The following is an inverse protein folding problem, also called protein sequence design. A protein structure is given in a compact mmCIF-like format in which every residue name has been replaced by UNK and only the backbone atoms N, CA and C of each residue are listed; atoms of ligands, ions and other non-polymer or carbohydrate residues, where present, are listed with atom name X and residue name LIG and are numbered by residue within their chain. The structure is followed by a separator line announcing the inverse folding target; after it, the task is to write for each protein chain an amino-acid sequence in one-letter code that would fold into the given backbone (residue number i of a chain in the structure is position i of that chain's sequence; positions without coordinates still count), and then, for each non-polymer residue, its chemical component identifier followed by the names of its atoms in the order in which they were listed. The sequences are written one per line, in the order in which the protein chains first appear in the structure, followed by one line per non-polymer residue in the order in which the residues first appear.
data_IF_573496154295
#
_entry.id   IF_573496154295
#
_cell.length_a   1.000
_cell.length_b   1.000
_cell.length_c   1.000
_cell.angle_alpha   90.00
_cell.angle_beta   90.00
_cell.angle_gamma   90.00
#
_symmetry.space_group_name_H-M   'P 1'
#
loop_
_entity.id
_entity.type
_entity.pdbx_description
1 polymer ?
#
# COMPACT_ATOMS: atom_id res chain seq x y z
N UNK A 1 11.58 11.00 -20.61
CA UNK A 1 12.63 10.53 -20.07
C UNK A 1 11.64 9.57 -19.66
N UNK A 2 12.43 8.14 -19.50
CA UNK A 2 12.35 6.40 -18.98
C UNK A 2 11.59 6.71 -17.77
N UNK A 3 10.68 6.62 -16.88
CA UNK A 3 10.89 6.30 -15.37
C UNK A 3 11.46 5.25 -14.67
N UNK A 4 12.15 5.61 -13.65
CA UNK A 4 12.75 4.82 -13.40
C UNK A 4 11.57 3.02 -12.51
N UNK A 5 11.97 2.18 -12.58
CA UNK A 5 11.17 0.73 -12.59
C UNK A 5 10.17 0.99 -11.50
N UNK A 6 11.16 1.53 -10.09
CA UNK A 6 10.60 1.49 -8.52
C UNK A 6 9.09 2.22 -8.55
N UNK A 7 9.75 3.71 -9.37
CA UNK A 7 8.87 4.90 -9.33
C UNK A 7 7.32 4.54 -10.38
N UNK A 8 7.79 3.41 -11.63
CA UNK A 8 6.67 2.86 -11.94
C UNK A 8 5.71 2.23 -11.72
N UNK A 9 6.26 0.93 -10.49
CA UNK A 9 5.52 -0.06 -10.17
C UNK A 9 5.11 0.91 -8.64
N UNK A 10 5.31 1.98 -8.02
CA UNK A 10 4.26 3.10 -7.42
C UNK A 10 3.22 3.48 -7.91
N UNK A 11 3.33 3.59 -8.99
CA UNK A 11 2.35 4.75 -10.26
C UNK A 11 1.10 3.39 -10.45
N UNK A 12 1.99 2.47 -11.04
CA UNK A 12 0.65 1.20 -11.41
C UNK A 12 0.39 1.10 -10.02
N UNK A 13 0.69 1.06 -8.99
CA UNK A 13 -0.20 0.43 -7.45
C UNK A 13 -1.23 2.07 -7.19
N UNK A 14 -1.13 2.89 -7.42
CA UNK A 14 -1.91 4.13 -7.00
C UNK A 14 -3.07 4.03 -8.20
N UNK A 15 -2.38 3.61 -9.64
CA UNK A 15 -3.66 3.46 -10.45
C UNK A 15 -4.62 2.54 -10.21
N UNK A 16 -4.48 1.69 -9.64
CA UNK A 16 -5.18 0.72 -8.65
C UNK A 16 -6.10 1.35 -8.03
N UNK A 17 -5.93 2.17 -7.04
CA UNK A 17 -6.70 3.22 -6.30
C UNK A 17 -7.38 4.01 -6.67
N UNK A 18 -7.43 4.35 -8.45
CA UNK A 18 -7.76 5.87 -9.15
C UNK A 18 -7.07 6.97 -9.00
N UNK A 19 -5.87 7.15 -8.39
CA UNK A 19 -4.80 7.92 -8.66
C UNK A 19 -3.79 8.02 -9.76
N UNK A 20 -3.98 9.17 -10.75
CA UNK A 20 -3.10 8.84 -11.65
C UNK A 20 -2.29 10.11 -11.48
N UNK A 21 -0.78 10.44 -11.63
CA UNK A 21 -0.09 11.66 -11.71
C UNK A 21 -1.03 12.85 -12.79
N UNK A 22 -1.33 14.01 -12.87
CA UNK A 22 -1.08 15.50 -13.74
C UNK A 22 0.00 15.71 -14.25
N UNK A 23 -0.27 16.95 -15.17
CA UNK A 23 1.33 17.21 -15.82
C UNK A 23 2.15 18.29 -15.06
N UNK A 24 1.68 18.65 -13.92
CA UNK A 24 2.27 18.80 -12.94
C UNK A 24 2.94 18.32 -11.56
N UNK A 25 2.59 17.25 -11.73
CA UNK A 25 3.59 15.83 -11.21
C UNK A 25 5.00 15.59 -11.76
N UNK A 26 4.99 16.30 -12.51
CA UNK A 26 6.56 15.44 -13.41
C UNK A 26 7.58 15.76 -12.57
N UNK A 27 7.57 17.23 -12.41
CA UNK A 27 8.95 17.41 -11.74
C UNK A 27 9.14 16.49 -10.36
N UNK A 28 7.92 16.86 -9.64
CA UNK A 28 7.98 15.65 -8.89
C UNK A 28 8.56 14.50 -8.61
N UNK A 29 7.82 13.85 -9.62
CA UNK A 29 8.19 12.39 -9.75
C UNK A 29 9.77 12.39 -10.73
N UNK A 30 10.05 13.38 -11.55
CA UNK A 30 11.37 13.33 -11.26
C UNK A 30 12.29 13.53 -10.97
N UNK A 31 12.00 13.95 -9.23
CA UNK A 31 13.00 14.22 -8.10
C UNK A 31 12.85 12.49 -7.43
N UNK A 32 11.73 12.19 -7.43
CA UNK A 32 11.06 10.42 -6.88
C UNK A 32 12.33 9.25 -7.94
N UNK A 33 12.56 9.51 -9.21
CA UNK A 33 12.96 8.80 -9.76
C UNK A 33 14.95 8.94 -10.35
N UNK A 34 14.76 10.35 -9.50
CA UNK A 34 16.34 10.88 -9.31
C UNK A 34 16.83 10.40 -7.66
N UNK A 35 15.95 9.27 -7.16
CA UNK A 35 16.33 8.70 -5.51
C UNK A 35 16.50 10.53 -4.98
N UNK A 36 15.94 11.30 -4.90
CA UNK A 36 15.81 12.58 -4.13
C UNK A 36 15.94 12.23 -2.72
N UNK A 37 16.43 12.39 -1.58
CA UNK A 37 16.02 12.79 -0.38
C UNK A 37 14.35 12.93 -0.14
N UNK A 38 13.65 12.11 0.35
CA UNK A 38 11.91 11.96 1.12
C UNK A 38 11.43 13.18 1.87
N UNK A 39 12.90 14.37 2.07
CA UNK A 39 12.65 15.66 2.88
C UNK A 39 12.72 16.41 1.67
N UNK A 40 13.28 16.48 0.79
CA UNK A 40 13.81 17.30 -0.12
C UNK A 40 11.97 17.43 -0.98
N UNK A 41 11.66 15.88 -1.40
CA UNK A 41 10.18 15.72 -2.03
C UNK A 41 9.57 16.43 -1.45
N UNK A 42 9.14 16.16 -0.12
CA UNK A 42 8.61 16.87 0.81
C UNK A 42 8.30 18.09 0.67
N UNK A 43 9.47 19.02 1.12
CA UNK A 43 9.36 20.00 0.62
C UNK A 43 8.91 20.82 -0.72
N UNK A 44 9.14 20.36 -1.88
CA UNK A 44 8.33 20.43 -3.17
C UNK A 44 7.30 20.11 -3.29
N UNK A 45 6.89 19.08 -2.78
CA UNK A 45 4.92 18.85 -2.75
C UNK A 45 4.64 20.14 -2.07
N UNK A 46 4.56 20.58 -0.61
CA UNK A 46 5.03 21.60 -0.18
C UNK A 46 4.63 22.56 -0.70
N UNK A 47 5.51 22.82 -1.05
CA UNK A 47 6.01 24.21 -2.19
C UNK A 47 4.57 24.40 -3.13
N UNK A 48 4.57 23.39 -4.05
CA UNK A 48 3.41 23.74 -4.46
C UNK A 48 1.93 23.06 -4.20
N UNK A 49 1.47 23.66 -3.28
CA UNK A 49 0.36 23.39 -2.58
C UNK A 49 0.00 25.17 -2.42
N UNK A 50 -1.02 25.64 -2.43
CA UNK A 50 -1.88 27.12 -2.76
C UNK A 50 -2.16 27.33 -1.09
N UNK A 51 -1.86 28.40 -0.61
CA UNK A 51 -1.99 29.01 0.95
C UNK A 51 -3.87 28.31 1.12
N UNK A 52 -4.27 28.53 0.91
CA UNK A 52 -5.87 28.54 0.71
C UNK A 52 -6.12 27.03 0.61
N UNK A 53 -5.65 26.30 0.63
CA UNK A 53 -5.62 24.90 0.31
C UNK A 53 -5.06 23.96 1.92
N UNK A 54 -4.56 25.22 3.02
CA UNK A 54 -4.12 25.26 4.44
C UNK A 54 -4.64 25.72 5.09
N UNK A 55 -5.53 26.68 4.18
CA UNK A 55 -6.68 27.23 5.33
C UNK A 55 -7.52 26.68 6.47
N UNK A 56 -7.34 26.75 7.53
CA UNK A 56 -8.24 26.07 8.76
C UNK A 56 -9.48 26.62 8.40
N UNK A 57 -10.54 25.77 8.30
CA UNK A 57 -11.96 26.14 8.64
C UNK A 57 -12.35 26.75 9.68
N UNK A 58 -12.73 27.90 10.09
CA UNK A 58 -12.92 28.72 11.14
C UNK A 58 -13.78 27.61 11.67
N UNK A 59 -13.65 27.80 13.59
CA UNK A 59 -14.32 27.42 14.42
C UNK A 59 -16.02 27.34 14.18
N UNK A 60 -16.40 25.90 14.13
CA UNK A 60 -17.85 25.73 13.68
C UNK A 60 -18.04 25.21 15.27
N UNK A 61 -18.66 25.78 16.26
CA UNK A 61 -19.08 25.94 17.70
C UNK A 61 -19.57 24.43 17.52
N UNK A 62 -20.95 24.30 16.52
CA UNK A 62 -21.69 23.38 16.28
C UNK A 62 -21.31 21.90 15.70
N UNK A 63 -20.28 22.10 14.96
CA UNK A 63 -19.56 20.91 14.73
C UNK A 63 -19.20 19.80 15.43
N UNK A 64 -19.62 18.33 14.81
CA UNK A 64 -19.38 17.25 16.39
C UNK A 64 -17.58 17.10 15.80
N UNK A 65 -17.24 16.88 16.78
CA UNK A 65 -15.92 15.94 16.25
C UNK A 65 -16.12 14.51 15.99
N UNK A 66 -15.37 14.10 14.66
CA UNK A 66 -15.09 13.25 14.32
C UNK A 66 -13.61 12.79 14.25
N UNK A 67 -13.52 11.24 14.87
CA UNK A 67 -12.25 10.91 14.63
C UNK A 67 -11.39 11.01 13.03
N UNK A 68 -10.13 11.14 13.06
CA UNK A 68 -9.58 11.32 12.05
C UNK A 68 -9.84 12.58 11.16
N UNK A 69 -10.95 13.34 11.22
CA UNK A 69 -11.01 14.62 10.57
C UNK A 69 -10.80 15.88 10.91
N UNK A 70 -10.71 16.74 10.02
CA UNK A 70 -10.78 17.99 10.19
C UNK A 70 -11.94 19.08 11.23
N UNK A 71 -12.36 19.02 12.23
CA UNK A 71 -13.75 19.47 12.55
C UNK A 71 -14.57 20.41 12.18
N UNK A 72 -15.85 19.68 11.14
CA UNK A 72 -16.50 20.34 10.27
C UNK A 72 -16.10 20.40 8.90
N UNK A 73 -15.64 19.36 8.66
CA UNK A 73 -15.02 19.02 7.15
C UNK A 73 -14.95 16.89 6.98
N UNK A 74 -14.70 16.92 5.99
CA UNK A 74 -14.79 15.28 5.49
C UNK A 74 -13.09 15.34 5.43
N UNK A 75 -12.02 16.25 5.47
CA UNK A 75 -10.43 16.09 5.12
C UNK A 75 -9.92 15.41 6.81
N UNK A 76 -9.26 14.28 5.73
CA UNK A 76 -8.26 13.36 6.81
C UNK A 76 -7.22 14.43 7.93
N UNK A 77 -7.07 14.80 8.99
CA UNK A 77 -6.10 15.34 9.85
C UNK A 77 -4.94 14.99 9.64
N UNK A 78 -3.95 15.53 9.07
CA UNK A 78 -2.55 15.20 8.84
C UNK A 78 -1.66 16.27 8.99
N UNK A 79 -0.36 15.94 8.70
CA UNK A 79 0.97 16.14 9.35
C UNK A 79 1.21 17.53 8.20
N UNK A 80 0.37 17.51 7.41
CA UNK A 80 0.86 18.76 6.14
C UNK A 80 0.26 20.26 6.33
N UNK A 81 -0.81 19.67 7.50
CA UNK A 81 -1.72 20.86 7.71
C UNK A 81 -2.49 21.47 6.52
N UNK A 82 -2.86 20.62 5.49
CA UNK A 82 -3.48 20.51 4.66
C UNK A 82 -5.24 20.75 4.32
N UNK A 83 -5.99 21.28 4.71
CA UNK A 83 -7.59 21.58 4.77
C UNK A 83 -8.44 21.00 3.59
N UNK A 84 -7.96 21.32 2.10
CA UNK A 84 -8.45 21.26 0.90
C UNK A 84 -8.10 19.39 0.75
N UNK A 85 -9.41 18.92 0.17
CA UNK A 85 -9.19 17.27 -0.13
C UNK A 85 -8.76 17.05 -1.54
N UNK A 86 -8.69 17.63 -2.37
CA UNK A 86 -7.82 17.60 -3.73
C UNK A 86 -6.64 17.73 -3.15
N UNK A 87 -6.39 18.96 -3.08
CA UNK A 87 -4.81 18.76 -2.59
C UNK A 87 -4.49 18.10 -1.76
N UNK A 88 -4.84 17.67 -0.37
CA UNK A 88 -4.46 16.63 0.32
C UNK A 88 -4.28 15.10 -0.44
N UNK A 89 -5.30 14.92 -1.43
CA UNK A 89 -5.19 13.44 -1.99
C UNK A 89 -3.88 14.00 -3.22
N UNK A 90 -3.70 14.65 -3.46
CA UNK A 90 -2.45 14.75 -4.57
C UNK A 90 -0.92 14.88 -3.94
N UNK A 91 -1.10 15.40 -2.31
CA UNK A 91 0.05 15.50 -1.76
C UNK A 91 0.33 13.94 -1.11
N UNK A 92 -0.90 13.20 -0.66
CA UNK A 92 -0.40 12.37 -0.26
C UNK A 92 0.04 11.12 -1.26
N UNK A 93 -0.82 11.12 -2.63
CA UNK A 93 0.02 10.02 -3.44
C UNK A 93 0.90 10.47 -3.87
N UNK A 94 1.57 11.70 -3.95
CA UNK A 94 2.89 12.14 -4.18
C UNK A 94 3.89 11.37 -3.20
N UNK A 95 3.95 11.61 -1.99
CA UNK A 95 4.87 11.38 -0.72
C UNK A 95 4.40 9.93 -0.72
N UNK A 96 3.24 9.42 -0.76
CA UNK A 96 3.55 7.78 -1.04
C UNK A 96 4.22 7.14 -2.05
N UNK A 97 4.55 7.48 -3.20
CA UNK A 97 5.03 7.22 -4.26
C UNK A 97 6.44 7.45 -4.01
N UNK A 98 6.66 8.40 -3.65
CA UNK A 98 7.95 8.45 -3.06
C UNK A 98 8.31 7.79 -2.14
N UNK A 99 7.66 7.54 -1.11
CA UNK A 99 8.20 6.81 0.03
C UNK A 99 8.47 5.03 -0.42
N UNK A 100 7.14 4.74 -1.51
CA UNK A 100 7.40 3.10 -1.43
C UNK A 100 8.60 3.31 -2.62
N UNK A 101 8.96 3.88 -3.70
CA UNK A 101 10.00 3.96 -4.77
C UNK A 101 11.02 3.74 -3.94
N UNK A 102 11.15 4.53 -2.78
CA UNK A 102 12.38 4.55 -1.59
C UNK A 102 12.44 2.92 -1.27
N UNK A 103 11.49 2.45 -1.02
CA UNK A 103 11.36 1.28 0.08
C UNK A 103 11.70 -0.20 -1.22
N UNK A 104 11.49 0.35 -2.27
CA UNK A 104 11.44 -0.92 -3.41
C UNK A 104 13.01 -0.38 -4.29
N UNK A 105 13.69 0.42 -3.75
CA UNK A 105 14.80 0.41 -4.44
C UNK A 105 16.06 0.19 -3.14
N UNK A 106 15.62 0.27 -1.83
CA UNK A 106 16.68 0.01 -0.96
C UNK A 106 17.31 -1.17 -0.94
N UNK A 107 18.58 -1.46 -0.68
CA UNK A 107 18.82 -3.32 -0.18
C UNK A 107 19.07 -3.54 1.16
N UNK A 108 18.16 -2.60 1.78
CA UNK A 108 18.26 -2.67 3.38
C UNK A 108 17.21 -3.53 3.86
N UNK A 109 17.65 -4.10 5.01
CA UNK A 109 16.19 -4.96 5.58
C UNK A 109 14.71 -4.30 5.54
N UNK A 110 14.02 -4.84 4.31
CA UNK A 110 12.71 -4.42 4.34
C UNK A 110 11.88 -4.41 5.79
N UNK A 111 11.15 -3.54 5.63
CA UNK A 111 9.97 -3.61 6.88
C UNK A 111 9.49 -5.06 6.61
N UNK A 112 9.48 -5.61 7.80
CA UNK A 112 8.64 -7.46 7.83
C UNK A 112 6.99 -7.32 8.53
N UNK A 113 6.78 -6.23 8.66
CA UNK A 113 5.53 -6.19 8.71
C UNK A 113 4.59 -5.02 7.94
N UNK A 114 3.09 -5.31 7.58
CA UNK A 114 2.50 -4.53 6.79
C UNK A 114 2.16 -2.98 7.49
N UNK A 115 2.05 -2.89 9.09
CA UNK A 115 1.97 -2.22 9.91
C UNK A 115 3.07 -1.31 9.51
N UNK A 116 4.21 -1.45 9.61
CA UNK A 116 5.71 -0.84 9.17
C UNK A 116 5.56 -0.52 7.92
N UNK A 117 5.20 -1.27 6.75
CA UNK A 117 5.07 -0.93 5.78
C UNK A 117 4.03 -0.03 5.49
N UNK A 118 2.98 0.48 6.11
CA UNK A 118 2.20 1.70 6.24
C UNK A 118 2.74 3.11 6.95
N UNK A 119 3.86 2.53 8.13
CA UNK A 119 4.13 3.69 8.80
C UNK A 119 5.10 4.52 8.04
N UNK A 120 5.98 3.23 6.75
CA UNK A 120 6.68 4.19 6.42
C UNK A 120 5.94 4.81 4.73
N UNK A 121 5.03 3.90 4.47
CA UNK A 121 4.23 5.23 3.66
C UNK A 121 3.50 6.32 3.64
N UNK A 122 2.93 6.52 4.75
CA UNK A 122 2.08 7.44 5.09
C UNK A 122 2.70 7.79 6.70
N UNK A 123 3.99 8.07 6.81
CA UNK A 123 4.43 8.60 7.96
C UNK A 123 4.59 9.93 7.99
N UNK A 124 4.86 10.54 6.47
CA UNK A 124 4.92 11.58 6.38
C UNK A 124 3.58 12.63 6.09
N UNK A 125 2.59 12.05 6.12
CA UNK A 125 1.08 12.81 6.02
C UNK A 125 0.00 12.43 7.32
N UNK A 126 0.43 11.16 7.96
CA UNK A 126 -0.84 10.76 8.52
C UNK A 126 0.14 10.43 10.06
N UNK A 127 0.15 11.50 11.31
CA UNK A 127 0.68 10.77 12.77
C UNK A 127 0.05 9.37 12.92
N UNK A 128 -0.94 8.85 12.55
CA UNK A 128 -1.77 7.65 13.29
C UNK A 128 -1.14 6.22 12.18
N UNK A 129 -0.35 6.60 10.68
CA UNK A 129 0.25 6.07 10.29
C UNK A 129 1.06 4.56 10.50
N UNK A 130 0.74 3.49 10.37
CA UNK A 130 1.47 1.99 10.97
C UNK A 130 0.24 1.25 11.76
N UNK A 131 -0.60 2.05 12.60
CA UNK A 131 -1.53 2.10 13.30
C UNK A 131 -3.02 1.67 13.50
N UNK A 132 -3.66 0.57 14.10
CA UNK A 132 -5.22 0.07 13.97
C UNK A 132 -6.17 1.61 14.00
N UNK A 133 -7.26 1.51 12.88
CA UNK A 133 -8.39 2.20 12.78
C UNK A 133 -9.40 2.13 14.22
N UNK A 134 -9.40 2.82 14.86
CA UNK A 134 -10.28 3.41 15.86
C UNK A 134 -12.23 3.52 15.44
N UNK A 135 -12.44 3.56 14.44
CA UNK A 135 -13.79 3.66 13.60
C UNK A 135 -14.26 2.64 12.90
N UNK A 136 -15.59 2.15 12.24
CA UNK A 136 -15.98 1.32 11.41
C UNK A 136 -15.95 1.99 9.97
N UNK A 137 -15.59 1.06 9.10
CA UNK A 137 -15.61 1.58 7.64
C UNK A 137 -16.02 0.72 6.82
N UNK A 138 -16.82 1.12 5.84
CA UNK A 138 -17.25 0.75 4.29
C UNK A 138 -16.96 1.24 3.07
N UNK A 139 -16.83 0.42 2.14
CA UNK A 139 -16.86 0.74 0.48
C UNK A 139 -17.74 0.33 0.15
N UNK A 140 -18.34 1.10 -0.91
CA UNK A 140 -19.31 0.63 -2.00
C UNK A 140 -20.32 -0.71 -1.19
N UNK A 141 -20.79 -0.40 -0.40
CA UNK A 141 -21.77 -1.02 0.41
C UNK A 141 -21.02 -2.49 0.71
N UNK A 142 -19.96 -2.71 1.15
CA UNK A 142 -19.09 -3.54 1.69
C UNK A 142 -18.49 -3.10 2.95
N UNK A 143 -18.83 -4.11 4.11
CA UNK A 143 -18.82 -3.53 5.14
C UNK A 143 -17.52 -4.18 6.00
N UNK A 144 -16.38 -3.40 6.65
CA UNK A 144 -15.29 -4.33 6.82
C UNK A 144 -15.54 -5.02 8.18
N UNK A 145 -14.43 -5.50 9.04
CA UNK A 145 -14.45 -5.82 10.46
C UNK A 145 -14.70 -4.81 11.33
N UNK A 146 -15.34 -5.19 12.24
CA UNK A 146 -15.56 -4.08 13.63
C UNK A 146 -14.09 -3.83 13.85
N UNK A 147 -13.97 -2.38 14.33
CA UNK A 147 -12.92 -2.13 14.64
C UNK A 147 -12.35 -2.34 15.53
N UNK A 148 -13.07 -2.53 17.13
CA UNK A 148 -12.52 -2.97 18.03
C UNK A 148 -12.37 -4.41 17.94
N UNK A 149 -12.68 -5.06 16.91
CA UNK A 149 -11.74 -6.57 16.47
C UNK A 149 -10.25 -6.21 15.41
N UNK A 150 -10.32 -5.44 14.90
CA UNK A 150 -8.95 -5.34 13.76
C UNK A 150 -7.27 -5.52 14.26
N UNK A 151 -7.13 -4.81 16.13
CA UNK A 151 -6.10 -5.20 15.96
C UNK A 151 -5.70 -6.93 16.22
N UNK A 152 -6.51 -7.53 16.91
CA UNK A 152 -6.86 -9.35 17.07
C UNK A 152 -6.77 -10.21 15.44
N UNK A 153 -7.66 -9.46 14.53
CA UNK A 153 -7.76 -9.84 13.34
C UNK A 153 -6.60 -9.91 12.45
N UNK A 154 -5.74 -8.70 12.81
CA UNK A 154 -4.77 -8.37 11.82
C UNK A 154 -3.36 -8.97 12.68
N UNK A 155 -3.23 -8.99 13.47
CA UNK A 155 -2.13 -9.42 14.38
C UNK A 155 -1.31 -10.91 13.43
N UNK A 156 -1.97 -11.99 12.86
CA UNK A 156 -1.85 -12.86 12.06
C UNK A 156 -1.66 -12.66 11.06
N UNK A 157 -2.14 -11.53 10.16
CA UNK A 157 -1.89 -11.20 8.76
C UNK A 157 -0.39 -10.12 8.91
N UNK A 158 -0.08 -10.04 10.04
CA UNK A 158 1.25 -9.05 10.06
C UNK A 158 2.38 -8.79 8.81
N UNK A 159 2.40 -10.51 8.96
CA UNK A 159 3.65 -10.51 8.36
C UNK A 159 3.96 -11.38 6.53
N UNK A 160 3.26 -10.89 6.04
CA UNK A 160 3.57 -11.49 4.39
C UNK A 160 4.28 -12.46 4.01
N UNK A 161 5.91 -12.28 4.33
CA UNK A 161 6.71 -13.02 3.93
C UNK A 161 6.86 -14.45 4.38
N UNK A 162 6.45 -14.05 5.78
CA UNK A 162 6.16 -15.75 6.70
C UNK A 162 5.09 -16.64 6.13
N UNK A 163 4.05 -15.79 6.23
CA UNK A 163 3.25 -16.81 5.27
C UNK A 163 3.12 -17.52 3.65
N UNK A 164 3.99 -17.06 3.18
CA UNK A 164 4.52 -16.95 1.58
C UNK A 164 5.68 -18.37 2.17
N UNK A 165 6.77 -18.06 3.25
CA UNK A 165 7.42 -18.95 3.54
C UNK A 165 6.82 -20.20 3.98
N UNK A 166 5.91 -20.33 4.65
CA UNK A 166 4.72 -21.39 5.22
C UNK A 166 4.21 -22.42 4.19
N UNK A 167 3.77 -21.48 3.43
CA UNK A 167 3.10 -21.83 1.87
C UNK A 167 4.14 -22.71 0.95
N UNK A 168 5.55 -22.21 1.23
CA UNK A 168 6.31 -23.02 0.40
C UNK A 168 6.96 -24.51 0.86
N UNK A 169 6.95 -24.12 2.57
CA UNK A 169 7.33 -25.55 3.15
C UNK A 169 6.53 -26.34 2.82
N UNK A 170 5.02 -26.13 2.89
CA UNK A 170 3.90 -27.12 2.68
C UNK A 170 3.42 -27.96 1.24
N UNK A 171 4.09 -26.99 0.45
CA UNK A 171 4.02 -27.15 -1.17
C UNK A 171 3.77 -28.73 -1.82
N UNK A 172 3.69 -29.11 -2.40
CA UNK A 172 3.89 -30.10 -2.97
C UNK A 172 5.04 -30.21 -4.02
N UNK A 173 6.41 -31.38 -4.05
CA UNK A 173 7.82 -30.95 -4.55
C UNK A 173 7.23 -30.67 -6.39
N UNK A 174 6.27 -31.01 -7.03
CA UNK A 174 6.02 -30.70 -8.11
C UNK A 174 5.42 -29.25 -8.80
N UNK A 175 5.15 -28.49 -7.32
CA UNK A 175 4.37 -27.46 -7.44
C UNK A 175 5.29 -25.87 -7.76
N UNK A 176 4.99 -25.52 -8.57
CA UNK A 176 5.13 -24.47 -9.14
C UNK A 176 5.78 -23.50 -7.87
N UNK A 177 6.83 -22.70 -7.78
CA UNK A 177 6.97 -21.71 -6.56
C UNK A 177 6.42 -20.70 -6.93
N UNK A 178 6.17 -20.03 -8.23
CA UNK A 178 5.74 -18.95 -8.73
C UNK A 178 3.96 -19.14 -8.35
N UNK A 179 3.62 -20.40 -8.39
CA UNK A 179 1.92 -20.10 -8.31
C UNK A 179 1.66 -20.39 -6.75
N UNK A 180 2.80 -21.14 -6.17
CA UNK A 180 2.62 -21.35 -4.60
C UNK A 180 2.55 -20.14 -4.38
N UNK A 181 3.15 -18.94 -4.27
CA UNK A 181 3.73 -17.61 -3.94
C UNK A 181 2.39 -16.46 -4.39
N UNK A 182 1.81 -16.83 -5.25
CA UNK A 182 0.84 -16.16 -5.89
C UNK A 182 -0.37 -16.23 -5.34
N UNK A 183 -0.75 -17.73 -4.87
CA UNK A 183 -1.72 -18.01 -4.26
C UNK A 183 -1.70 -18.14 -2.92
N UNK A 184 -0.80 -17.91 -2.24
CA UNK A 184 -0.47 -17.51 -0.58
C UNK A 184 -0.75 -16.40 -0.48
N UNK A 185 -0.07 -14.84 -1.31
CA UNK A 185 -0.58 -13.70 -1.39
C UNK A 185 -1.38 -13.74 -1.78
N UNK A 186 -2.44 -14.29 -2.32
CA UNK A 186 -4.30 -14.10 -3.12
C UNK A 186 -4.76 -14.80 -1.60
N UNK A 187 -4.87 -15.47 -0.89
CA UNK A 187 -5.35 -15.85 0.59
C UNK A 187 -4.83 -14.85 1.09
N UNK A 188 -3.80 -13.81 1.72
CA UNK A 188 -3.51 -13.10 2.45
C UNK A 188 -4.00 -11.96 2.27
N UNK A 189 -3.81 -11.85 0.72
CA UNK A 189 -4.82 -10.40 0.34
C UNK A 189 -5.98 -10.53 0.46
N UNK A 190 -6.97 -11.18 -0.10
CA UNK A 190 -8.08 -11.12 0.72
C UNK A 190 -8.51 -11.00 2.07
N UNK A 191 -7.63 -12.18 2.72
CA UNK A 191 -8.32 -11.75 4.51
C UNK A 191 -7.58 -10.28 4.73
N UNK A 192 -6.51 -9.85 4.52
CA UNK A 192 -5.80 -8.42 5.04
C UNK A 192 -7.49 -7.25 4.22
N UNK A 193 -7.49 -7.20 3.05
CA UNK A 193 -8.76 -6.44 2.09
C UNK A 193 -10.29 -6.15 3.43
N UNK A 194 -10.72 -7.32 3.83
CA UNK A 194 -11.53 -7.75 4.72
C UNK A 194 -11.28 -7.37 5.98
N UNK A 195 -9.87 -7.11 6.97
CA UNK A 195 -10.17 -6.79 8.40
C UNK A 195 -10.14 -5.33 7.80
N UNK A 196 -9.52 -4.48 6.82
CA UNK A 196 -8.83 -3.54 6.46
C UNK A 196 -8.36 -2.65 7.39
N UNK A 197 -7.27 -2.90 8.20
CA UNK A 197 -6.56 -2.64 9.10
C UNK A 197 -6.41 -1.02 9.54
N UNK A 198 -5.97 -0.23 8.74
CA UNK A 198 -5.75 1.19 8.40
C UNK A 198 -6.71 2.04 8.30
N UNK A 199 -6.80 3.45 8.65
CA UNK A 199 -8.49 4.27 8.21
C UNK A 199 -8.01 4.67 6.84
N UNK A 200 -7.15 4.69 6.15
CA UNK A 200 -6.73 5.46 4.88
C UNK A 200 -5.17 4.34 4.32
N UNK A 201 -5.07 4.11 3.05
CA UNK A 201 -4.09 3.21 2.53
C UNK A 201 -3.77 1.98 2.53
N UNK A 202 -5.03 1.09 2.52
CA UNK A 202 -5.09 -0.32 3.07
C UNK A 202 -4.44 -0.91 1.93
N UNK A 203 -4.76 -0.33 0.52
CA UNK A 203 -4.59 -1.35 -0.49
C UNK A 203 -3.03 -0.99 -0.82
N UNK A 204 -2.20 0.30 -1.03
CA UNK A 204 -1.23 0.50 -1.28
C UNK A 204 -0.44 -0.30 -0.51
N UNK A 205 -0.56 0.04 0.77
CA UNK A 205 0.33 -0.84 2.09
C UNK A 205 0.05 -2.29 2.07
N UNK A 206 -0.72 -2.88 1.64
CA UNK A 206 -0.67 -4.24 1.01
C UNK A 206 -0.41 -4.68 0.13
N UNK A 207 -0.32 -3.78 -1.13
CA UNK A 207 0.36 -4.38 -2.33
C UNK A 207 2.07 -3.78 -2.25
N UNK A 208 2.00 -3.06 -1.30
CA UNK A 208 3.84 -3.01 -1.58
C UNK A 208 4.09 -3.85 -0.10
N UNK A 209 3.52 -4.66 0.46
CA UNK A 209 4.07 -5.38 1.52
C UNK A 209 3.82 -6.64 0.84
N UNK A 210 2.95 -7.13 -0.17
CA UNK A 210 2.91 -7.98 -0.76
C UNK A 210 4.43 -8.22 -1.51
N UNK A 211 3.96 -7.40 -2.25
CA UNK A 211 5.64 -6.78 -3.23
C UNK A 211 7.03 -7.34 -2.46
N UNK A 212 7.30 -7.19 -1.37
CA UNK A 212 8.03 -7.19 -0.69
C UNK A 212 8.21 -8.77 -0.06
N UNK A 213 7.21 -9.19 0.00
CA UNK A 213 7.23 -10.62 0.48
C UNK A 213 7.73 -11.53 -0.50
N UNK A 214 7.35 -11.17 -1.83
CA UNK A 214 7.38 -11.73 -3.16
C UNK A 214 8.72 -12.11 -3.36
N UNK A 215 9.46 -10.39 -3.41
CA UNK A 215 11.14 -10.45 -3.64
C UNK A 215 11.71 -11.06 -2.71
N UNK A 216 11.55 -11.33 -1.05
CA UNK A 216 12.21 -12.23 -0.40
C UNK A 216 12.38 -13.50 -0.70
N UNK A 217 11.34 -13.95 -1.93
CA UNK A 217 10.99 -15.45 -2.28
C UNK A 217 11.37 -15.88 -3.48
N UNK A 218 12.05 -14.46 -3.99
CA UNK A 218 12.82 -14.55 -5.53
C UNK A 218 11.77 -14.40 -6.76
N UNK A 219 10.66 -13.57 -6.54
CA UNK A 219 9.57 -13.64 -7.34
C UNK A 219 9.19 -11.94 -7.22
N UNK A 220 8.27 -11.22 -8.10
CA UNK A 220 8.23 -9.86 -7.87
C UNK A 220 6.69 -9.83 -8.40
N UNK A 221 6.18 -8.74 -8.06
CA UNK A 221 4.45 -7.81 -8.30
C UNK A 221 4.67 -7.29 -9.76
N UNK A 222 3.85 -7.46 -10.74
CA UNK A 222 4.01 -6.35 -11.58
C UNK A 222 2.16 -6.04 -11.68
N UNK A 223 1.90 -4.59 -10.81
CA UNK A 223 0.78 -4.57 -11.02
C UNK A 223 0.65 -3.74 -12.07
N UNK A 224 1.15 -3.46 -12.70
CA UNK A 224 0.71 -2.97 -14.32
C UNK A 224 0.30 -3.61 -15.52
N UNK A 225 0.17 -5.44 -14.75
CA UNK A 225 -0.42 -6.37 -15.53
C UNK A 225 -1.47 -6.39 -15.51
N UNK A 226 -2.46 -5.82 -14.44
CA UNK A 226 -4.11 -5.63 -14.25
C UNK A 226 -4.38 -4.54 -14.29
N UNK A 227 -5.45 -4.41 -14.22
CA UNK A 227 -6.69 -3.07 -14.39
C UNK A 227 -7.33 -2.41 -13.19
N UNK A 228 -7.52 -1.63 -12.65
CA UNK A 228 -8.45 -0.94 -11.53
C UNK A 228 -9.21 -1.69 -11.21
N UNK A 229 -10.28 -1.93 -12.47
CA UNK A 229 -11.88 -2.55 -12.51
C UNK A 229 -11.30 -3.89 -11.99
N UNK A 230 -10.34 -4.96 -12.80
CA UNK A 230 -10.22 -6.17 -12.17
C UNK A 230 -9.76 -6.37 -10.97
N UNK A 231 -8.76 -5.61 -10.23
CA UNK A 231 -8.35 -5.26 -8.58
C UNK A 231 -9.50 -5.14 -7.81
N UNK A 232 -10.16 -4.22 -8.49
CA UNK A 232 -11.72 -3.87 -7.19
C UNK A 232 -12.23 -4.96 -7.42
N UNK A 233 -12.73 -5.55 -8.52
CA UNK A 233 -14.23 -6.12 -8.80
C UNK A 233 -13.43 -7.86 -7.78
N UNK A 234 -12.15 -7.54 -7.80
CA UNK A 234 -11.29 -9.14 -7.13
C UNK A 234 -11.52 -9.23 -5.15
N UNK A 235 -11.22 -7.48 -5.00
CA UNK A 235 -11.18 -7.49 -3.55
C UNK A 235 -12.92 -7.23 -3.29
N UNK A 236 -14.15 -6.58 -4.06
CA UNK A 236 -14.98 -6.73 -3.66
C UNK A 236 -15.87 -8.31 -3.92
N UNK A 237 -15.58 -9.10 -4.68
CA UNK A 237 -15.84 -10.60 -4.64
C UNK A 237 -15.31 -11.40 -3.61
N UNK A 238 -13.97 -10.84 -3.02
CA UNK A 238 -13.61 -11.74 -2.11
C UNK A 238 -14.06 -11.01 -0.42
N UNK A 239 -15.31 -10.46 -0.65
CA UNK A 239 -15.48 -10.28 0.80
C UNK A 239 -16.72 -11.06 1.17
N UNK A 240 -17.18 -11.41 2.66
CA UNK A 240 -17.90 -11.77 3.18
C UNK A 240 -18.88 -11.61 2.90
N UNK A 241 -19.87 -12.33 2.27
CA UNK A 241 -21.15 -11.69 1.66
C UNK A 241 -22.53 -13.30 2.18
N UNK A 242 -23.61 -12.58 2.41
CA UNK A 242 -24.71 -13.76 3.22
C UNK A 242 -24.97 -14.73 1.69
N UNK A 243 -24.58 -16.34 1.95
CA UNK A 243 -24.66 -16.78 3.56
C UNK A 243 -23.40 -16.88 3.59
N UNK A 244 -22.22 -16.87 2.66
CA UNK A 244 -20.68 -17.16 3.24
C UNK A 244 -20.29 -15.90 4.41
N UNK A 245 -19.89 -16.69 5.11
CA UNK A 245 -19.26 -15.76 6.23
C UNK A 245 -18.10 -15.81 6.08
N UNK A 246 -16.88 -16.17 5.79
CA UNK A 246 -15.38 -16.79 5.46
C UNK A 246 -15.11 -15.64 3.73
N UNK A 247 -14.00 -15.02 3.86
CA UNK A 247 -13.30 -14.45 2.49
C UNK A 247 -13.03 -15.62 1.67
N UNK A 248 -13.69 -15.01 0.66
CA UNK A 248 -13.18 -15.85 -0.94
C UNK A 248 -11.88 -15.37 -1.66
N UNK A 249 -10.91 -15.80 -2.02
CA UNK A 249 -9.87 -15.37 -2.77
C UNK A 249 -9.73 -15.83 -3.96
N UNK A 250 -10.86 -16.07 -4.38
CA UNK A 250 -10.71 -16.68 -5.71
C UNK A 250 -10.39 -16.06 -6.82
N UNK A 251 -11.32 -14.80 -6.84
CA UNK A 251 -10.80 -13.56 -7.59
C UNK A 251 -9.60 -13.35 -7.61
N UNK A 252 -9.17 -12.96 -6.38
CA UNK A 252 -7.66 -12.62 -6.14
C UNK A 252 -6.79 -13.56 -6.30
N UNK A 253 -6.88 -15.09 -6.82
CA UNK A 253 -5.83 -15.82 -6.99
C UNK A 253 -5.69 -15.24 -8.31
N UNK A 254 -6.78 -15.39 -9.38
CA UNK A 254 -6.36 -14.98 -10.34
C UNK A 254 -5.67 -13.69 -11.24
N UNK A 255 -5.67 -12.83 -9.81
CA UNK A 255 -5.08 -11.40 -10.56
C UNK A 255 -3.76 -11.04 -9.86
N UNK A 256 -3.65 -12.12 -8.50
CA UNK A 256 -2.11 -12.46 -8.76
C UNK A 256 -0.99 -13.58 -9.01
N UNK A 257 -1.44 -14.52 -9.86
CA UNK A 257 -1.04 -15.25 -10.95
C UNK A 257 -1.12 -14.55 -11.45
N UNK A 258 -1.64 -13.17 -12.72
CA UNK A 258 -1.08 -12.63 -13.70
C UNK A 258 -0.19 -11.38 -13.15
N UNK A 259 -0.04 -10.94 -12.29
CA UNK A 259 0.75 -10.11 -11.84
C UNK A 259 2.19 -10.60 -11.15
N UNK A 260 2.29 -11.74 -10.25
CA UNK A 260 3.31 -12.51 -10.30
C UNK A 260 4.43 -12.71 -11.41
N UNK A 261 5.68 -11.95 -11.40
CA UNK A 261 6.27 -12.71 -12.58
C UNK A 261 7.67 -12.97 -11.52
N UNK A 262 9.09 -13.52 -12.76
CA UNK A 262 10.13 -13.52 -11.95
C UNK A 262 10.37 -12.47 -11.58
N UNK A 263 11.58 -12.45 -10.33
CA UNK A 263 12.47 -11.06 -10.03
C UNK A 263 13.70 -11.42 -11.10
N UNK A 264 13.41 -10.24 -11.56
CA UNK A 264 14.71 -9.58 -11.63
C UNK A 264 16.44 -9.85 -10.78
N UNK A 265 16.65 -10.69 -11.77
CA UNK A 265 18.36 -11.45 -11.30
C UNK A 265 19.29 -9.86 -11.00
N UNK A 266 19.42 -9.20 -9.86
CA UNK A 266 20.37 -8.53 -9.33
C UNK A 266 20.97 -9.11 -7.96
N UNK A 267 21.24 -10.45 -7.86
CA UNK A 267 22.07 -11.04 -6.64
C UNK A 267 23.27 -10.54 -7.33
N UNK A 268 23.75 -9.52 -7.09
CA UNK A 268 25.43 -9.51 -6.61
C UNK A 268 25.97 -10.14 -5.84
N UNK A 269 25.88 -11.40 -6.32
CA UNK A 269 27.09 -12.80 -5.55
C UNK A 269 28.49 -11.87 -5.58
N UNK A 270 28.88 -11.14 -4.81
CA UNK A 270 30.42 -11.23 -4.21
C UNK A 270 30.69 -12.50 -4.01
N UNK A 271 31.73 -12.94 -4.33
CA UNK A 271 32.16 -14.40 -4.09
C UNK A 271 32.88 -13.89 -2.73
N UNK A 272 32.28 -14.60 -1.46
CA UNK A 272 33.01 -14.40 -0.11
C UNK A 272 34.81 -15.37 -0.73
N UNK A 273 35.24 -14.31 -1.22
CA UNK A 273 37.15 -14.84 -0.92
C UNK A 273 37.32 -15.59 0.64
N UNK A 274 36.87 -16.44 0.59
CA UNK A 274 38.13 -17.45 1.83
C UNK A 274 39.85 -17.33 1.23
N UNK A 275 40.01 -16.83 2.14
CA UNK A 275 41.66 -16.75 2.09
C UNK A 275 42.34 -16.82 3.82
N UNK A 276 43.60 -17.82 3.92
CA UNK A 276 44.10 -19.07 3.43
C UNK A 276 43.66 -19.76 4.49
#
# INVERSE_FOLDING_TARGET
MTRHPATAAMLAVSALEGWGPGDDDDEVLGLVDRGVSGRLIRLRVLEAIPAEARRRPGPRVLARRAPYLYRGTRVLENSLGITSAGALARAEALLVVAAGARLLRAPGPAPETVSDVHAALFGDVYAWAGRPRIVDLSRQGSVFAPASRVPALVAPLERPSRIVADALASAPAAASRRTVVALALADWYARFNHVHPFREGNGRAAAVAATLAARAHGLDLDFARTTREMWVQAAVSSMPTPPRRSVDPTAHRFEFLRVTIDGSVTMDRTPTRRTP
#
